data_IF_550370271095
#
_entry.id   IF_550370271095
#
_cell.length_a   1.000
_cell.length_b   1.000
_cell.length_c   1.000
_cell.angle_alpha   90.00
_cell.angle_beta   90.00
_cell.angle_gamma   90.00
#
_symmetry.space_group_name_H-M   'P 1'
#
loop_
_entity.id
_entity.type
_entity.pdbx_description
1 polymer ?
#
# COMPACT_ATOMS: atom_id res chain seq x y z
N UNK A 1 7.61 21.22 -19.69
CA UNK A 1 8.01 20.09 -19.98
C UNK A 1 7.10 19.16 -19.65
N UNK A 2 6.49 18.54 -20.44
CA UNK A 2 5.55 17.00 -20.53
C UNK A 2 5.35 16.19 -19.78
N UNK A 3 4.90 15.55 -19.01
CA UNK A 3 4.59 14.56 -17.75
C UNK A 3 3.04 14.26 -17.25
N UNK A 4 2.87 12.96 -16.80
CA UNK A 4 2.01 12.68 -15.84
C UNK A 4 2.23 13.12 -14.56
N UNK A 5 1.46 13.74 -13.77
CA UNK A 5 1.54 14.10 -12.56
C UNK A 5 0.50 13.43 -11.54
N UNK A 6 0.58 12.81 -10.72
CA UNK A 6 -0.19 12.21 -9.42
C UNK A 6 0.44 12.91 -8.03
N UNK A 7 -0.56 13.94 -7.42
CA UNK A 7 -0.44 14.01 -6.07
C UNK A 7 -0.52 12.59 -4.89
N UNK A 8 0.00 12.05 -4.41
CA UNK A 8 -0.33 11.13 -3.35
C UNK A 8 -0.69 11.84 -1.87
N UNK A 9 -0.76 13.18 -1.60
CA UNK A 9 -1.32 13.11 -0.75
C UNK A 9 0.45 13.32 0.63
N UNK A 10 -0.27 13.45 1.85
CA UNK A 10 -0.17 12.61 2.66
C UNK A 10 0.62 11.12 2.96
N UNK A 11 1.72 11.07 2.95
CA UNK A 11 2.06 9.36 3.49
C UNK A 11 2.91 9.20 4.29
N UNK A 12 3.17 7.55 4.50
CA UNK A 12 3.62 7.08 5.44
C UNK A 12 5.18 6.59 5.22
N UNK A 13 6.02 6.71 5.74
CA UNK A 13 7.34 5.97 5.74
C UNK A 13 6.90 4.21 5.40
N UNK A 14 7.51 3.50 4.49
CA UNK A 14 7.88 2.12 3.98
C UNK A 14 6.41 1.91 3.14
N UNK A 15 5.10 2.91 2.88
CA UNK A 15 4.15 2.78 2.09
C UNK A 15 4.81 2.57 0.53
N UNK A 16 4.25 1.81 -0.53
CA UNK A 16 4.85 1.47 -1.82
C UNK A 16 3.98 1.57 -2.83
N UNK A 17 4.81 3.16 -3.38
CA UNK A 17 3.71 3.64 -4.89
C UNK A 17 4.48 2.43 -5.86
N UNK A 18 3.22 2.02 -6.48
CA UNK A 18 3.28 1.37 -7.59
C UNK A 18 2.88 1.66 -8.80
N UNK A 19 3.58 1.82 -9.65
CA UNK A 19 3.19 2.55 -10.84
C UNK A 19 3.34 1.58 -12.18
N UNK A 20 1.86 1.38 -12.65
CA UNK A 20 1.90 0.72 -13.89
C UNK A 20 1.90 2.02 -15.10
N UNK A 21 2.59 0.91 -15.77
CA UNK A 21 3.13 1.66 -17.64
C UNK A 21 3.23 1.08 -18.38
N UNK A 22 2.30 1.57 -19.70
CA UNK A 22 2.14 0.94 -21.07
C UNK A 22 3.89 0.92 -21.69
N UNK A 23 4.24 1.49 -21.63
CA UNK A 23 5.75 1.49 -22.30
C UNK A 23 7.15 2.07 -21.22
N UNK A 24 8.19 1.60 -21.26
CA UNK A 24 9.03 2.24 -20.52
C UNK A 24 9.47 4.10 -20.29
N UNK A 25 9.90 4.44 -19.02
CA UNK A 25 9.31 6.04 -19.28
C UNK A 25 10.06 5.96 -17.68
N UNK A 26 10.70 7.31 -17.34
CA UNK A 26 10.79 7.87 -16.16
C UNK A 26 10.13 7.29 -15.26
N UNK A 27 10.39 7.68 -13.78
CA UNK A 27 9.91 7.32 -12.65
C UNK A 27 10.17 8.05 -11.55
N UNK A 28 9.60 9.14 -11.27
CA UNK A 28 10.08 10.42 -9.97
C UNK A 28 9.40 10.00 -8.98
N UNK A 29 9.27 9.75 -7.76
CA UNK A 29 9.10 10.20 -6.54
C UNK A 29 9.92 10.80 -5.79
N UNK A 30 9.28 12.28 -5.24
CA UNK A 30 10.10 13.48 -4.86
C UNK A 30 8.70 14.07 -3.85
N UNK A 31 9.31 14.74 -2.51
CA UNK A 31 8.51 15.51 -1.80
C UNK A 31 7.75 16.29 -2.60
N UNK A 32 7.08 17.82 -2.38
CA UNK A 32 6.73 19.18 -1.99
C UNK A 32 7.57 19.68 -2.78
N UNK A 33 8.90 19.85 -2.14
CA UNK A 33 9.79 21.00 -2.49
C UNK A 33 10.58 20.45 -4.02
N UNK A 34 10.93 19.32 -4.14
CA UNK A 34 11.94 18.31 -5.04
C UNK A 34 10.49 18.64 -6.21
N UNK A 35 9.19 18.47 -6.07
CA UNK A 35 7.93 18.53 -6.93
C UNK A 35 8.05 19.85 -7.70
N UNK A 36 8.19 20.91 -6.71
CA UNK A 36 8.51 22.10 -7.46
C UNK A 36 9.25 22.62 -8.32
N UNK A 37 10.83 22.23 -7.61
CA UNK A 37 11.96 22.35 -8.27
C UNK A 37 11.93 21.68 -9.95
N UNK A 38 11.26 20.58 -9.87
CA UNK A 38 11.14 19.40 -10.85
C UNK A 38 10.24 20.15 -11.79
N UNK A 39 9.29 20.56 -11.42
CA UNK A 39 8.05 21.22 -12.02
C UNK A 39 8.40 22.51 -13.05
N UNK A 40 9.37 23.43 -12.17
CA UNK A 40 9.76 24.47 -12.90
C UNK A 40 11.77 24.73 -13.56
N UNK A 41 11.76 23.42 -13.56
CA UNK A 41 13.08 22.82 -14.31
C UNK A 41 13.99 23.08 -13.90
N UNK A 42 14.22 23.40 -12.13
CA UNK A 42 15.43 23.40 -11.28
C UNK A 42 15.98 21.95 -10.91
N UNK A 43 17.10 22.56 -10.18
CA UNK A 43 17.86 21.07 -9.49
C UNK A 43 16.85 20.88 -8.34
N UNK A 44 16.96 19.28 -8.44
CA UNK A 44 16.17 18.26 -7.51
C UNK A 44 16.50 17.30 -7.42
N UNK A 45 16.04 16.33 -6.09
CA UNK A 45 16.16 15.11 -6.36
C UNK A 45 15.21 14.83 -5.98
N UNK A 46 15.12 13.01 -6.78
CA UNK A 46 14.19 12.26 -7.19
C UNK A 46 14.57 10.90 -6.26
N UNK A 47 13.51 9.42 -5.92
CA UNK A 47 13.45 8.41 -5.91
C UNK A 47 13.20 7.59 -7.52
N UNK A 48 13.66 6.41 -7.55
CA UNK A 48 13.48 6.13 -9.15
C UNK A 48 14.39 6.80 -10.27
N UNK A 49 13.99 6.63 -11.16
CA UNK A 49 14.79 6.44 -12.69
C UNK A 49 13.71 5.96 -13.62
N UNK A 50 14.80 5.26 -14.61
CA UNK A 50 14.30 4.49 -16.24
C UNK A 50 13.18 3.67 -15.54
N UNK A 51 11.98 3.18 -15.80
CA UNK A 51 11.30 1.90 -15.36
C UNK A 51 11.35 1.00 -16.76
N UNK A 52 12.13 0.08 -16.90
CA UNK A 52 11.73 -0.77 -18.00
C UNK A 52 11.11 -1.69 -18.21
N UNK A 53 10.63 -1.76 -16.48
CA UNK A 53 9.42 -3.33 -16.33
C UNK A 53 8.17 -2.66 -15.85
N UNK A 54 7.19 -3.31 -16.32
CA UNK A 54 6.00 -2.80 -15.06
C UNK A 54 5.17 -3.67 -14.63
N UNK A 55 4.58 -4.31 -13.23
CA UNK A 55 4.78 -2.69 -12.35
C UNK A 55 6.28 -2.26 -11.99
N UNK A 56 6.33 -1.15 -11.61
CA UNK A 56 7.28 -1.05 -10.92
C UNK A 56 6.93 -0.02 -9.43
N UNK A 57 7.69 -0.38 -8.18
CA UNK A 57 7.39 -0.06 -6.94
C UNK A 57 9.04 0.83 -6.68
N UNK A 58 8.36 1.36 -6.09
CA UNK A 58 9.26 2.74 -5.35
C UNK A 58 8.71 2.71 -3.38
N UNK A 59 9.35 2.86 -3.31
CA UNK A 59 9.18 2.77 -1.36
C UNK A 59 9.15 4.50 -0.94
N UNK A 60 8.61 4.61 -0.22
CA UNK A 60 8.64 6.19 0.66
C UNK A 60 9.06 6.18 1.74
N UNK A 61 10.58 6.84 1.37
CA UNK A 61 11.62 7.07 2.35
C UNK A 61 11.34 7.26 4.09
N UNK A 62 10.08 8.41 3.82
CA UNK A 62 10.09 8.86 4.92
C UNK A 62 8.53 9.69 4.49
N UNK A 63 7.73 9.91 5.37
CA UNK A 63 6.57 10.45 6.39
C UNK A 63 6.32 11.40 5.53
N UNK A 64 5.82 11.63 4.76
CA UNK A 64 5.33 13.55 3.95
C UNK A 64 4.51 13.64 2.96
N UNK A 65 4.08 15.04 2.71
CA UNK A 65 3.32 14.92 1.16
C UNK A 65 4.53 14.48 -0.23
N UNK A 66 3.77 13.51 -0.68
CA UNK A 66 5.08 13.00 -1.86
C UNK A 66 4.05 13.33 -2.96
N UNK A 67 5.01 13.18 -4.13
CA UNK A 67 4.71 13.53 -5.59
C UNK A 67 5.18 12.34 -6.99
N UNK A 68 4.33 11.94 -7.58
CA UNK A 68 4.91 11.12 -8.94
C UNK A 68 5.26 11.89 -9.82
N UNK A 69 5.81 12.00 -10.57
CA UNK A 69 5.97 12.15 -12.31
C UNK A 69 6.51 11.60 -12.77
N UNK A 70 6.02 11.19 -14.43
CA UNK A 70 6.38 10.43 -14.99
C UNK A 70 6.51 10.59 -16.46
N UNK A 71 7.55 10.94 -16.68
CA UNK A 71 8.38 11.39 -17.86
C UNK A 71 9.33 10.58 -18.84
N UNK A 72 8.95 11.30 -20.32
CA UNK A 72 9.24 10.64 -21.55
C UNK A 72 10.96 11.23 -21.88
N UNK A 73 11.49 12.40 -20.59
CA UNK A 73 12.78 13.11 -20.34
C UNK A 73 13.79 12.06 -21.38
N UNK A 74 14.39 12.41 -22.74
CA UNK A 74 15.59 11.40 -22.76
C UNK A 74 15.23 10.09 -24.01
N UNK A 75 13.47 9.92 -23.77
CA UNK A 75 13.20 8.64 -24.27
C UNK A 75 11.97 8.89 -25.87
N UNK A 76 11.89 8.42 -26.35
CA UNK A 76 11.12 8.74 -27.65
C UNK A 76 9.73 7.42 -27.26
N UNK A 77 8.81 8.17 -27.96
CA UNK A 77 6.93 7.65 -27.50
C UNK A 77 6.53 8.15 -26.66
N UNK A 78 5.43 7.49 -26.24
CA UNK A 78 4.42 7.96 -25.47
C UNK A 78 4.29 6.85 -24.44
N UNK A 79 3.69 7.13 -23.32
CA UNK A 79 3.37 5.88 -22.24
C UNK A 79 1.71 6.67 -21.39
N UNK A 80 1.51 5.33 -21.15
CA UNK A 80 0.29 5.78 -20.41
C UNK A 80 0.44 5.28 -19.29
N UNK A 81 0.01 5.86 -17.85
CA UNK A 81 0.53 5.31 -16.45
C UNK A 81 -0.74 5.43 -15.49
N UNK A 82 -0.84 4.09 -14.78
CA UNK A 82 -1.85 4.45 -13.44
C UNK A 82 -0.44 4.34 -12.30
N UNK A 83 -0.85 5.22 -11.52
CA UNK A 83 -0.49 5.14 -9.57
C UNK A 83 -1.44 4.38 -8.71
N UNK A 84 -0.97 3.54 -8.30
CA UNK A 84 -1.87 3.61 -6.70
C UNK A 84 -0.55 3.31 -5.80
N UNK A 85 -1.28 3.70 -3.98
CA UNK A 85 -0.36 3.08 -3.00
C UNK A 85 -0.70 2.03 -2.55
N UNK A 86 0.23 1.09 -2.40
CA UNK A 86 -0.49 -0.16 -1.03
C UNK A 86 0.38 0.22 0.08
N UNK A 87 -0.24 -0.42 1.15
CA UNK A 87 0.61 -0.41 2.35
C UNK A 87 1.73 -1.22 2.49
N UNK A 88 2.41 -0.19 3.61
CA UNK A 88 3.95 -0.73 4.01
C UNK A 88 3.77 -2.12 5.03
N UNK A 89 4.68 -2.52 5.01
CA UNK A 89 5.35 -3.59 5.79
C UNK A 89 4.05 -3.84 6.96
N UNK A 90 3.84 -5.11 6.86
CA UNK A 90 3.04 -5.10 8.07
C UNK A 90 3.94 -5.03 9.55
N UNK A 91 2.87 -4.21 10.42
CA UNK A 91 3.93 -3.97 11.98
C UNK A 91 3.97 -5.36 12.37
N UNK A 92 5.08 -5.29 12.99
CA UNK A 92 5.55 -6.64 13.85
C UNK A 92 4.34 -7.33 14.82
N UNK A 93 3.65 -7.97 14.83
CA UNK A 93 3.12 -8.55 15.87
C UNK A 93 3.89 -8.51 17.07
N UNK A 94 2.54 -7.66 17.82
CA UNK A 94 3.18 -7.26 19.14
C UNK A 94 2.05 -8.15 19.68
N UNK A 95 2.41 -8.91 20.97
CA UNK A 95 1.94 -9.47 22.10
C UNK A 95 1.53 -8.97 23.18
N UNK A 96 0.17 -8.37 23.03
CA UNK A 96 -0.07 -7.72 24.12
C UNK A 96 -0.50 -8.87 25.36
N UNK A 97 -0.56 -8.23 26.29
CA UNK A 97 -1.43 -9.31 27.61
C UNK A 97 -2.84 -9.29 27.44
N UNK A 98 -3.85 -9.93 27.19
CA UNK A 98 -5.48 -10.01 26.97
C UNK A 98 -5.93 -8.61 28.26
N UNK A 99 -5.12 -8.80 29.37
CA UNK A 99 -5.66 -7.80 30.12
C UNK A 99 -5.38 -6.59 30.22
N UNK A 100 -4.39 -5.72 29.18
CA UNK A 100 -4.77 -4.26 28.62
C UNK A 100 -4.91 -4.02 27.71
N UNK A 101 -6.22 -5.09 26.69
CA UNK A 101 -6.95 -4.18 25.70
C UNK A 101 -8.27 -4.68 25.78
N UNK A 102 -9.03 -3.39 26.63
CA UNK A 102 -10.52 -3.57 27.64
C UNK A 102 -11.46 -3.99 26.60
N UNK A 103 -11.04 -3.65 25.11
CA UNK A 103 -12.45 -4.14 24.26
C UNK A 103 -12.31 -5.49 23.83
N UNK A 104 -11.13 -6.35 24.28
CA UNK A 104 -11.46 -7.91 23.81
C UNK A 104 -11.99 -8.44 25.19
N UNK A 105 -11.82 -7.81 26.18
CA UNK A 105 -12.66 -8.97 28.06
C UNK A 105 -14.24 -8.36 27.62
N UNK A 106 -14.97 -9.23 27.14
CA UNK A 106 -16.31 -9.60 26.87
C UNK A 106 -16.35 -9.44 27.70
N UNK A 107 -17.36 -8.41 28.67
CA UNK A 107 -17.97 -8.17 30.58
C UNK A 107 -19.26 -9.10 30.30
N UNK A 108 -19.98 -9.11 29.31
CA UNK A 108 -21.45 -10.03 28.63
C UNK A 108 -21.27 -11.25 29.16
N UNK A 109 -21.82 -11.99 30.85
CA UNK A 109 -22.10 -12.62 30.83
C UNK A 109 -23.24 -13.35 29.66
N UNK A 110 -23.12 -14.59 28.92
CA UNK A 110 -24.25 -15.11 28.28
C UNK A 110 -25.63 -15.26 28.98
N UNK A 111 -26.66 -14.59 28.62
CA UNK A 111 -27.87 -14.99 29.58
C UNK A 111 -27.56 -16.77 29.20
N UNK A 112 -27.94 -17.34 30.35
CA UNK A 112 -28.22 -18.90 30.82
C UNK A 112 -29.25 -19.17 29.77
N UNK A 113 -28.55 -19.73 28.69
CA UNK A 113 -29.43 -20.49 27.89
C UNK A 113 -30.52 -21.76 28.56
N UNK A 114 -31.68 -20.94 28.60
CA UNK A 114 -32.62 -22.10 28.96
C UNK A 114 -32.86 -23.18 28.48
N UNK A 115 -32.23 -24.59 28.28
CA UNK A 115 -32.23 -25.61 27.95
C UNK A 115 -33.81 -26.32 27.89
N UNK A 116 -34.55 -25.30 26.69
CA UNK A 116 -35.70 -26.21 25.75
C UNK A 116 -34.84 -26.73 25.23
N UNK A 117 -35.11 -28.07 25.22
CA UNK A 117 -34.52 -28.98 23.91
C UNK A 117 -34.89 -28.83 22.90
N UNK A 118 -34.37 -27.38 22.31
CA UNK A 118 -34.33 -27.11 20.97
C UNK A 118 -32.66 -27.95 20.45
N UNK A 119 -32.75 -29.01 19.75
CA UNK A 119 -31.44 -29.71 19.04
C UNK A 119 -31.29 -28.74 18.00
N UNK A 120 -29.45 -27.97 17.98
CA UNK A 120 -29.29 -27.59 16.96
C UNK A 120 -28.71 -28.66 16.26
N UNK A 121 -28.72 -28.32 15.04
CA UNK A 121 -27.64 -28.87 14.10
C UNK A 121 -26.39 -27.99 13.62
N UNK A 122 -25.70 -28.31 14.56
CA UNK A 122 -24.43 -27.99 14.19
C UNK A 122 -23.47 -28.83 12.85
N UNK A 123 -23.94 -28.42 11.85
CA UNK A 123 -23.27 -27.88 10.94
C UNK A 123 -21.51 -28.01 10.89
N UNK A 124 -20.82 -28.90 11.21
CA UNK A 124 -19.47 -28.99 11.06
C UNK A 124 -18.63 -28.93 9.77
N UNK A 125 -18.87 -28.12 9.09
CA UNK A 125 -18.00 -28.32 7.55
C UNK A 125 -16.24 -28.84 7.87
N UNK A 126 -16.29 -30.00 7.78
CA UNK A 126 -14.90 -30.61 7.72
C UNK A 126 -14.08 -30.05 6.48
N UNK A 127 -13.42 -29.25 6.57
CA UNK A 127 -11.99 -29.26 5.48
C UNK A 127 -11.00 -30.13 5.78
N UNK A 128 -10.98 -30.96 4.72
CA UNK A 128 -9.77 -32.27 4.53
C UNK A 128 -8.73 -31.36 4.33
N UNK A 129 -7.63 -31.02 4.22
CA UNK A 129 -6.42 -30.41 4.12
C UNK A 129 -5.52 -31.45 3.45
N UNK A 130 -5.57 -32.15 2.18
CA UNK A 130 -4.94 -33.04 1.62
C UNK A 130 -3.00 -32.42 1.32
N UNK A 131 -2.56 -33.02 2.18
CA UNK A 131 -1.37 -32.58 2.14
C UNK A 131 -0.42 -33.54 1.25
N UNK A 132 -0.32 -33.88 -0.36
CA UNK A 132 0.62 -34.70 -0.53
C UNK A 132 2.20 -34.69 -0.60
N UNK A 133 2.73 -35.78 -0.20
CA UNK A 133 4.20 -35.77 -0.12
C UNK A 133 4.58 -36.52 -1.30
#
# INVERSE_FOLDING_TARGET
MQFIHNDLGNRKKGEIVEVTLTSGANVRLMDSSNFSNYRNGRQHRFYGGLAKQSPTRLAIPNSGHWHVAIDMQGLRGSTRASVRVLPGALPEIREVPLADVPSLVRKDIPPAVESNGQSHDVFISHVKILIEI
#
